data_IF_457109330398
#
_entry.id   IF_457109330398
#
_cell.length_a   1.000
_cell.length_b   1.000
_cell.length_c   1.000
_cell.angle_alpha   90.00
_cell.angle_beta   90.00
_cell.angle_gamma   90.00
#
_symmetry.space_group_name_H-M   'P 1'
#
loop_
_entity.id
_entity.type
_entity.pdbx_description
1 polymer ?
#
# COMPACT_ATOMS: atom_id res chain seq x y z
N UNK A 1 13.41 -7.59 3.06
CA UNK A 1 12.23 -7.13 2.39
C UNK A 1 12.22 -5.74 1.65
N UNK A 2 13.68 -5.60 1.21
CA UNK A 2 14.29 -4.24 0.81
C UNK A 2 13.87 -3.74 -0.67
N UNK A 3 13.60 -5.51 -1.42
CA UNK A 3 13.08 -5.32 -3.16
C UNK A 3 11.64 -4.89 -3.09
N UNK A 4 10.82 -5.28 -1.89
CA UNK A 4 9.75 -5.16 -1.75
C UNK A 4 9.29 -3.18 -1.88
N UNK A 5 10.07 -3.12 -0.93
CA UNK A 5 10.01 -1.56 -0.55
C UNK A 5 10.15 -0.54 -1.31
N UNK A 6 11.48 -0.96 -2.20
CA UNK A 6 11.77 -0.22 -3.77
C UNK A 6 11.26 -0.40 -4.77
N UNK A 7 10.16 -1.28 -4.69
CA UNK A 7 9.30 -2.13 -6.25
C UNK A 7 7.84 -1.80 -5.66
N UNK A 8 7.24 -1.49 -4.48
CA UNK A 8 5.62 -1.66 -4.21
C UNK A 8 5.17 -1.06 -5.53
N UNK A 9 5.25 0.58 -5.91
CA UNK A 9 4.86 1.19 -7.08
C UNK A 9 4.87 0.36 -8.48
N UNK A 10 5.33 -0.76 -8.50
CA UNK A 10 5.38 -1.80 -9.43
C UNK A 10 4.49 -2.77 -9.56
N UNK A 11 3.80 -3.48 -10.87
CA UNK A 11 3.12 -4.84 -11.24
C UNK A 11 4.02 -5.70 -10.17
N UNK A 12 4.17 -5.86 -9.08
CA UNK A 12 4.79 -7.12 -8.45
C UNK A 12 3.31 -8.38 -8.11
N UNK A 13 4.05 -9.47 -8.11
CA UNK A 13 2.98 -10.57 -7.81
C UNK A 13 3.78 -11.82 -7.02
N UNK A 14 3.20 -12.48 -6.31
CA UNK A 14 3.88 -13.55 -5.69
C UNK A 14 4.85 -14.12 -7.08
N UNK A 15 3.76 -14.22 -8.05
CA UNK A 15 4.39 -15.16 -9.39
C UNK A 15 6.13 -14.78 -9.78
N UNK A 16 5.87 -13.19 -9.60
CA UNK A 16 7.10 -12.62 -10.28
C UNK A 16 8.27 -12.67 -9.45
N UNK A 17 8.21 -12.47 -8.26
CA UNK A 17 8.93 -12.54 -7.30
C UNK A 17 9.37 -14.13 -6.86
N UNK A 18 8.48 -14.94 -7.11
CA UNK A 18 9.13 -16.20 -7.01
C UNK A 18 9.95 -17.01 -8.01
N UNK A 19 9.27 -16.57 -9.24
CA UNK A 19 10.17 -16.86 -10.50
C UNK A 19 11.76 -15.50 -10.29
N UNK A 20 11.84 -14.83 -9.90
CA UNK A 20 13.35 -14.12 -10.11
C UNK A 20 13.88 -14.76 -8.88
N UNK A 21 13.47 -15.67 -7.83
CA UNK A 21 14.18 -16.36 -6.84
C UNK A 21 14.74 -17.86 -7.23
N UNK A 22 14.08 -18.06 -8.36
CA UNK A 22 14.02 -19.66 -9.02
C UNK A 22 13.62 -20.46 -8.34
N UNK A 23 12.13 -20.18 -7.24
CA UNK A 23 11.25 -21.05 -6.56
C UNK A 23 9.70 -21.30 -7.05
N UNK A 24 9.07 -21.93 -6.37
CA UNK A 24 7.88 -22.20 -6.73
C UNK A 24 7.07 -20.95 -6.23
N UNK A 25 5.80 -20.02 -6.94
CA UNK A 25 5.03 -20.16 -6.20
C UNK A 25 4.39 -20.27 -4.78
N UNK A 26 4.34 -21.31 -4.76
CA UNK A 26 3.72 -21.82 -3.36
C UNK A 26 4.66 -22.38 -2.50
N UNK A 27 5.72 -22.36 -2.80
CA UNK A 27 7.15 -22.53 -1.54
C UNK A 27 6.99 -20.84 -1.10
N UNK A 28 6.89 -19.87 -2.00
CA UNK A 28 7.49 -18.85 -1.65
C UNK A 28 6.33 -17.79 -0.69
N UNK A 29 4.95 -18.18 -1.29
CA UNK A 29 4.29 -18.01 -0.27
C UNK A 29 4.15 -19.03 1.37
N UNK A 30 4.42 -19.81 1.26
CA UNK A 30 4.68 -20.78 2.60
C UNK A 30 5.60 -19.88 3.13
N UNK A 31 6.71 -19.52 3.06
CA UNK A 31 7.95 -19.25 3.27
C UNK A 31 7.76 -17.72 3.59
N UNK A 32 7.07 -16.97 2.97
CA UNK A 32 6.97 -15.22 3.51
C UNK A 32 5.81 -15.69 4.47
N UNK A 33 4.91 -16.01 4.71
CA UNK A 33 4.15 -16.13 5.40
C UNK A 33 4.74 -16.24 7.09
N UNK A 34 5.45 -17.12 6.89
CA UNK A 34 6.19 -18.11 8.21
C UNK A 34 7.54 -17.15 8.66
N UNK A 35 7.93 -16.39 7.44
CA UNK A 35 9.19 -15.20 8.00
C UNK A 35 8.68 -14.07 8.05
N UNK A 36 6.81 -13.85 7.41
CA UNK A 36 7.21 -12.33 8.12
C UNK A 36 5.18 -12.63 8.78
N UNK A 37 4.68 -13.43 9.02
CA UNK A 37 3.67 -13.13 9.87
C UNK A 37 2.51 -12.96 8.95
N UNK A 38 2.79 -12.31 7.70
CA UNK A 38 1.50 -12.20 7.12
C UNK A 38 1.27 -12.50 5.41
N UNK A 39 0.53 -12.60 4.76
CA UNK A 39 0.70 -13.06 3.23
C UNK A 39 1.66 -12.38 2.78
N UNK A 40 2.20 -12.35 1.75
CA UNK A 40 2.82 -11.45 0.93
C UNK A 40 2.11 -9.88 0.07
N UNK A 41 0.94 -10.42 -0.10
CA UNK A 41 -0.30 -9.56 -0.67
C UNK A 41 -1.08 -8.54 0.64
N UNK A 42 -0.68 -9.28 2.00
CA UNK A 42 -1.05 -8.03 3.08
C UNK A 42 0.60 -7.26 3.19
N UNK A 43 1.31 -8.02 3.03
CA UNK A 43 2.52 -7.07 3.38
C UNK A 43 2.65 -6.10 2.54
N UNK A 44 2.49 -6.28 1.15
CA UNK A 44 2.70 -5.43 0.08
C UNK A 44 1.89 -4.43 -0.14
N UNK A 45 0.20 -4.43 0.26
CA UNK A 45 -0.95 -3.52 0.59
C UNK A 45 -0.70 -2.62 1.60
N UNK A 46 -0.07 -3.17 2.95
CA UNK A 46 0.36 -2.70 3.57
C UNK A 46 1.49 -1.18 3.36
N UNK A 47 2.30 -1.60 2.75
CA UNK A 47 3.40 -0.59 2.56
C UNK A 47 2.67 0.15 1.46
N UNK A 48 1.69 0.30 0.44
CA UNK A 48 1.24 0.65 -0.30
C UNK A 48 0.40 2.33 0.62
N UNK A 49 -0.26 1.36 1.44
CA UNK A 49 -1.43 2.39 1.78
C UNK A 49 -0.91 3.10 3.03
N UNK A 50 0.48 2.92 3.38
CA UNK A 50 1.47 3.62 4.23
C UNK A 50 2.26 4.76 3.43
N UNK A 51 2.61 4.46 2.12
CA UNK A 51 3.34 5.44 1.72
C UNK A 51 1.69 6.49 0.85
N UNK A 52 0.79 5.84 0.66
CA UNK A 52 -0.71 6.86 0.42
C UNK A 52 -0.98 7.76 1.44
N UNK A 53 -0.67 7.22 2.54
CA UNK A 53 -1.15 8.20 3.76
C UNK A 53 -0.14 9.39 3.62
N UNK A 54 1.13 9.51 3.63
CA UNK A 54 1.64 10.49 3.20
C UNK A 54 1.90 11.46 1.88
N UNK A 55 1.18 10.52 1.06
CA UNK A 55 1.05 11.55 0.00
C UNK A 55 -0.20 12.19 -0.30
N UNK A 56 -0.96 11.44 0.99
CA UNK A 56 -2.25 12.56 1.22
C UNK A 56 -2.20 13.89 2.20
N UNK A 57 -0.88 14.33 2.45
CA UNK A 57 -0.79 15.59 3.16
C UNK A 57 -0.20 16.63 1.86
N UNK A 58 -0.05 15.75 0.56
CA UNK A 58 0.51 16.87 -0.24
C UNK A 58 -0.97 17.44 -1.26
N UNK A 59 -0.45 17.80 -1.71
CA UNK A 59 -1.88 18.28 -2.68
C UNK A 59 -1.98 17.34 -4.09
N UNK A 60 -1.08 16.17 -4.08
CA UNK A 60 -1.68 15.27 -5.19
C UNK A 60 -3.66 14.84 -4.79
N UNK A 61 -4.04 14.56 -6.71
CA UNK A 61 -5.28 14.11 -6.18
C UNK A 61 -5.35 12.69 -5.87
N UNK A 62 -6.45 12.24 -5.11
CA UNK A 62 -6.42 11.02 -4.69
C UNK A 62 -6.29 9.90 -6.29
N UNK A 63 -6.86 10.33 -7.09
CA UNK A 63 -6.62 8.97 -8.61
C UNK A 63 -4.73 9.39 -9.08
N UNK A 64 -4.05 10.01 -8.86
CA UNK A 64 -2.70 9.93 -8.63
C UNK A 64 -2.03 9.75 -7.80
N UNK A 65 -2.57 9.33 -6.47
CA UNK A 65 -1.98 8.66 -5.54
C UNK A 65 -2.09 7.37 -5.78
N UNK A 66 -3.25 6.98 -5.97
CA UNK A 66 -3.58 5.49 -6.27
C UNK A 66 -2.52 5.20 -7.28
N UNK A 67 -2.30 5.57 -8.39
CA UNK A 67 -1.27 5.16 -9.60
C UNK A 67 0.36 5.30 -8.96
N UNK A 68 0.60 6.11 -7.81
CA UNK A 68 1.93 6.32 -7.59
C UNK A 68 2.33 5.10 -6.89
N UNK A 69 1.12 4.88 -5.97
CA UNK A 69 1.66 3.72 -4.99
C UNK A 69 1.20 2.24 -5.70
N UNK A 70 1.20 2.28 -7.05
CA UNK A 70 1.27 1.41 -7.83
C UNK A 70 -0.39 0.67 -7.76
N UNK A 71 -1.55 0.93 -7.90
CA UNK A 71 -2.68 0.79 -8.18
C UNK A 71 -2.89 1.37 -9.60
N UNK A 72 -3.71 0.05 -10.48
CA UNK A 72 -4.07 0.22 -11.85
C UNK A 72 -5.75 0.72 -11.33
N UNK A 73 -6.22 -0.11 -10.60
CA UNK A 73 -7.69 0.44 -10.51
C UNK A 73 -7.87 1.28 -9.28
N UNK A 74 -8.30 2.52 -9.35
CA UNK A 74 -8.80 3.45 -8.19
C UNK A 74 -10.00 2.90 -7.18
N UNK A 75 -10.53 1.92 -7.58
CA UNK A 75 -11.81 1.40 -6.54
C UNK A 75 -11.47 0.30 -5.49
N UNK A 76 -10.36 -0.27 -6.43
CA UNK A 76 -9.18 -1.59 -5.37
C UNK A 76 -8.68 -0.57 -4.53
N UNK A 77 -7.76 0.65 -4.94
CA UNK A 77 -7.60 1.54 -4.31
C UNK A 77 -7.74 1.72 -2.62
N UNK A 78 -9.14 2.38 -3.11
CA UNK A 78 -10.08 3.11 -2.08
C UNK A 78 -10.91 1.61 -0.99
N UNK A 79 -10.78 0.72 -1.27
CA UNK A 79 -11.85 -0.30 -0.87
C UNK A 79 -10.15 -0.86 0.34
N UNK A 80 -8.87 -0.79 -0.17
CA UNK A 80 -8.07 -1.32 0.83
C UNK A 80 -7.75 -0.55 1.73
N UNK A 81 -7.54 0.60 0.92
CA UNK A 81 -7.32 1.42 2.34
C UNK A 81 -8.52 2.35 2.96
N UNK A 82 -9.29 2.17 3.21
CA UNK A 82 -10.91 1.89 4.19
C UNK A 82 -10.64 0.56 4.96
N UNK A 83 -10.76 -0.36 4.39
CA UNK A 83 -9.86 -1.42 5.09
C UNK A 83 -9.01 -1.33 6.29
N UNK A 84 -7.55 -0.89 5.67
CA UNK A 84 -7.08 -0.81 6.48
C UNK A 84 -7.21 0.52 7.77
N UNK A 85 -7.59 1.60 7.22
CA UNK A 85 -7.42 2.88 7.88
C UNK A 85 -8.79 3.43 8.49
N UNK A 86 -9.54 2.57 8.23
CA UNK A 86 -11.56 2.54 8.80
C UNK A 86 -11.70 4.09 7.67
N UNK A 87 -11.39 4.80 6.88
CA UNK A 87 -11.96 5.43 6.17
C UNK A 87 -11.42 6.01 4.78
N UNK A 88 -12.20 6.40 3.79
CA UNK A 88 -12.08 6.49 2.53
C UNK A 88 -10.75 7.34 2.79
N UNK A 89 -9.89 7.49 1.12
CA UNK A 89 -8.34 8.50 1.38
C UNK A 89 -9.30 9.85 1.23
N UNK A 90 -10.34 10.24 0.95
CA UNK A 90 -10.55 11.26 0.89
C UNK A 90 -11.10 12.14 2.67
N UNK A 91 -11.88 10.78 2.96
CA UNK A 91 -11.93 11.06 4.31
C UNK A 91 -11.08 11.62 5.39
N UNK A 92 -9.98 10.87 5.05
CA UNK A 92 -8.88 9.98 5.72
C UNK A 92 -7.99 12.26 5.47
N UNK A 93 -8.23 12.30 4.33
CA UNK A 93 -7.12 13.47 4.13
C UNK A 93 -7.75 14.73 4.83
N UNK A 94 -9.09 14.55 4.50
CA UNK A 94 -9.94 15.70 5.86
C UNK A 94 -9.93 15.38 7.47
N UNK A 95 -9.70 14.48 7.68
CA UNK A 95 -9.46 14.33 9.49
C UNK A 95 -7.80 14.68 9.26
N UNK A 96 -7.23 14.58 8.42
CA UNK A 96 -5.81 14.48 8.69
C UNK A 96 -5.48 16.48 8.55
N UNK A 97 -5.57 16.90 7.46
CA UNK A 97 -6.00 18.39 7.51
C UNK A 97 -6.27 18.95 8.57
N UNK A 98 -7.63 18.57 9.12
CA UNK A 98 -8.01 19.24 10.60
C UNK A 98 -7.04 19.17 11.59
N UNK A 99 -6.81 17.78 11.63
CA UNK A 99 -5.42 17.47 12.93
C UNK A 99 -4.30 18.54 13.01
N UNK A 100 -4.28 18.50 11.78
CA UNK A 100 -2.82 19.60 11.31
C UNK A 100 -3.39 20.98 11.31
N UNK A 101 -4.38 21.59 11.59
CA UNK A 101 -4.05 23.41 11.66
C UNK A 101 -3.12 23.35 12.64
N UNK A 102 -2.77 24.31 12.45
CA UNK A 102 -2.62 25.06 13.95
C UNK A 102 -3.84 25.40 14.97
N UNK A 103 -4.04 24.93 15.80
CA UNK A 103 -4.72 24.73 16.81
C UNK A 103 -4.82 26.83 17.15
N UNK A 104 -5.66 27.28 17.59
CA UNK A 104 -5.45 28.38 17.36
C UNK A 104 -5.62 28.95 18.82
N UNK A 105 -4.07 28.25 19.43
CA UNK A 105 -4.05 29.01 20.08
C UNK A 105 -3.89 30.03 20.85
#
# INVERSE_FOLDING_TARGET
>A
MQYIHQNYAKDLSRDSLAAALFISPSYFSIQFKKEMGVSFMEYLTKIRITVAIELLKTNLRINDIAERVGYRNRNRFIINFREITGYTPSEYRKKVLSMEEPSDE
#
